data_IF_391858274051
#
_entry.id   IF_391858274051
#
_cell.length_a   1.000
_cell.length_b   1.000
_cell.length_c   1.000
_cell.angle_alpha   90.00
_cell.angle_beta   90.00
_cell.angle_gamma   90.00
#
_symmetry.space_group_name_H-M   'P 1'
#
loop_
_entity.id
_entity.type
_entity.pdbx_description
1 polymer ?
#
# COMPACT_ATOMS: atom_id res chain seq x y z
N UNK A 1 16.67 -0.31 6.42
CA UNK A 1 15.84 -1.41 6.12
C UNK A 1 16.47 -1.42 4.58
N UNK A 2 16.87 -2.87 4.28
CA UNK A 2 17.82 -3.10 2.96
C UNK A 2 17.13 -4.16 2.52
N UNK A 3 17.00 -4.15 0.91
CA UNK A 3 15.66 -4.40 0.22
C UNK A 3 16.60 -4.97 -1.06
N UNK A 4 16.42 -6.61 -1.04
CA UNK A 4 17.38 -7.91 -1.91
C UNK A 4 16.58 -8.26 -2.93
N UNK A 5 17.13 -8.32 -4.15
CA UNK A 5 16.32 -9.54 -4.73
C UNK A 5 16.51 -10.90 -4.86
N UNK A 6 16.43 -11.66 -5.32
CA UNK A 6 16.64 -12.98 -5.40
C UNK A 6 18.62 -13.44 -5.53
N UNK A 7 18.81 -12.59 -5.99
CA UNK A 7 20.60 -12.98 -6.49
C UNK A 7 20.87 -12.01 -5.09
N UNK A 8 20.76 -11.43 -4.22
CA UNK A 8 20.99 -11.12 -2.97
C UNK A 8 21.62 -10.02 -3.13
N UNK A 9 21.69 -9.23 -4.38
CA UNK A 9 21.76 -7.72 -4.24
C UNK A 9 21.25 -6.99 -4.18
N UNK A 10 21.47 -5.77 -3.40
CA UNK A 10 20.78 -4.75 -3.08
C UNK A 10 20.19 -3.73 -3.72
N UNK A 11 19.44 -3.74 -3.85
CA UNK A 11 18.42 -3.13 -5.05
C UNK A 11 17.30 -1.70 -4.51
N UNK A 12 17.64 -1.84 -2.92
CA UNK A 12 17.03 -0.54 -2.72
C UNK A 12 17.47 -0.37 -1.20
N UNK A 13 18.07 0.58 -0.68
CA UNK A 13 18.20 0.61 0.93
C UNK A 13 17.10 2.18 1.51
N UNK A 14 16.41 2.35 2.77
CA UNK A 14 16.46 3.45 3.14
C UNK A 14 16.36 3.05 5.05
N UNK A 15 17.06 4.09 5.33
CA UNK A 15 17.67 4.35 6.86
C UNK A 15 16.32 4.67 7.48
N UNK A 16 16.11 4.73 8.79
CA UNK A 16 14.45 4.69 9.79
C UNK A 16 14.42 6.33 9.55
N UNK A 17 16.36 7.42 10.07
CA UNK A 17 15.53 8.42 9.24
C UNK A 17 15.24 9.44 8.93
N UNK A 18 14.95 9.28 7.33
CA UNK A 18 14.87 9.20 5.83
C UNK A 18 13.62 8.39 5.55
N UNK A 19 13.07 7.34 6.68
CA UNK A 19 11.72 6.65 6.34
C UNK A 19 11.17 7.86 7.19
N UNK A 20 12.20 8.14 8.17
CA UNK A 20 10.63 9.28 9.05
C UNK A 20 10.26 10.66 8.39
N UNK A 21 11.22 11.24 7.95
CA UNK A 21 11.02 12.53 6.96
C UNK A 21 10.15 11.99 5.64
N UNK A 22 10.26 11.02 4.52
CA UNK A 22 9.03 10.77 3.41
C UNK A 22 8.24 10.13 4.27
N UNK A 23 7.55 9.73 5.33
CA UNK A 23 6.56 9.58 5.93
C UNK A 23 5.27 10.68 6.46
N UNK A 24 6.28 11.29 7.12
CA UNK A 24 5.46 12.61 7.10
C UNK A 24 4.93 13.64 5.93
N UNK A 25 6.20 13.65 5.45
CA UNK A 25 5.78 14.07 3.84
C UNK A 25 4.50 13.91 3.46
N UNK A 26 4.57 12.63 3.12
CA UNK A 26 3.59 11.62 2.91
C UNK A 26 2.56 11.55 3.46
N UNK A 27 2.14 11.62 4.76
CA UNK A 27 1.63 12.07 5.82
C UNK A 27 0.65 13.52 5.94
N UNK A 28 1.39 14.63 5.03
CA UNK A 28 0.61 15.58 4.52
C UNK A 28 -0.27 15.62 3.08
N UNK A 29 0.59 14.71 2.45
CA UNK A 29 0.27 14.49 1.08
C UNK A 29 -1.76 13.74 0.78
N UNK A 30 -1.62 12.85 2.47
CA UNK A 30 -2.86 11.80 2.49
C UNK A 30 -4.03 13.21 2.82
N UNK A 31 -3.45 14.09 3.92
CA UNK A 31 -4.25 15.02 4.52
C UNK A 31 -4.62 15.89 3.01
N UNK A 32 -4.14 16.21 2.13
CA UNK A 32 -4.26 17.36 1.19
C UNK A 32 -5.44 15.97 0.30
N UNK A 33 -5.93 14.94 0.34
CA UNK A 33 -7.06 14.26 -0.07
C UNK A 33 -8.40 15.00 1.01
N UNK A 34 -8.30 15.44 2.21
CA UNK A 34 -9.12 15.69 2.68
C UNK A 34 -9.84 14.44 3.67
N UNK A 35 -8.84 13.78 3.72
CA UNK A 35 -8.87 12.32 4.47
C UNK A 35 -9.04 13.01 5.77
N UNK A 36 -9.69 12.18 6.80
CA UNK A 36 -9.89 12.32 8.05
C UNK A 36 -8.99 11.25 8.84
N UNK A 37 -8.95 11.65 10.48
CA UNK A 37 -8.29 10.62 11.29
C UNK A 37 -9.50 9.06 11.37
N UNK A 38 -8.48 8.41 11.26
CA UNK A 38 -9.58 7.16 11.29
C UNK A 38 -10.20 6.51 9.70
N UNK A 39 -9.85 7.69 9.00
CA UNK A 39 -10.08 6.74 7.53
C UNK A 39 -9.24 6.13 7.14
N UNK A 40 -9.69 5.08 6.65
CA UNK A 40 -8.93 3.44 6.06
C UNK A 40 -8.34 3.83 5.13
N UNK A 41 -7.08 3.45 4.94
CA UNK A 41 -6.14 3.58 3.37
C UNK A 41 -5.72 2.15 2.98
N UNK A 42 -5.99 1.33 1.71
CA UNK A 42 -6.19 -0.05 1.60
C UNK A 42 -4.61 0.43 1.12
N UNK A 43 -3.38 -0.69 1.36
CA UNK A 43 -2.16 -0.79 0.88
C UNK A 43 -1.73 -2.02 -0.13
N UNK A 44 -1.10 -2.23 -0.96
CA UNK A 44 -0.95 -3.07 -1.60
C UNK A 44 0.22 -3.46 -1.00
N UNK A 45 0.45 -4.59 -0.15
CA UNK A 45 1.56 -4.76 0.83
C UNK A 45 2.86 -5.70 -0.18
N UNK A 46 3.49 -4.92 -1.01
CA UNK A 46 4.64 -4.89 -1.53
C UNK A 46 5.70 -5.01 -0.83
N UNK A 47 6.99 -6.07 -1.28
CA UNK A 47 8.09 -5.67 -0.58
C UNK A 47 9.07 -4.45 -1.07
N UNK A 48 8.90 -3.49 -0.79
CA UNK A 48 9.39 -2.03 -1.37
C UNK A 48 9.05 -0.82 -0.06
N UNK A 49 10.14 -0.02 -0.74
CA UNK A 49 10.60 1.00 0.28
C UNK A 49 9.18 1.83 0.10
N UNK A 50 8.47 1.92 -1.57
CA UNK A 50 6.92 2.52 -1.37
C UNK A 50 5.57 1.81 -0.92
N UNK A 51 5.84 1.19 -0.57
CA UNK A 51 4.90 0.23 0.65
C UNK A 51 5.45 0.44 2.31
N UNK A 52 6.06 0.78 2.70
CA UNK A 52 6.87 1.45 4.19
C UNK A 52 6.40 2.64 4.31
N UNK A 53 7.06 3.32 3.07
CA UNK A 53 6.86 4.76 3.17
C UNK A 53 4.96 5.08 3.28
N UNK A 54 4.13 4.31 2.39
CA UNK A 54 2.91 4.52 2.30
C UNK A 54 2.38 4.29 4.11
N UNK A 55 2.75 2.96 4.32
CA UNK A 55 2.55 2.35 5.58
C UNK A 55 2.63 3.50 6.51
N UNK A 56 3.72 3.96 6.75
CA UNK A 56 3.88 5.44 8.13
C UNK A 56 3.34 6.01 7.32
N UNK A 57 3.19 6.57 6.25
CA UNK A 57 2.51 8.03 6.03
C UNK A 57 0.98 7.55 6.51
N UNK A 58 0.51 6.88 6.95
CA UNK A 58 -0.91 6.76 7.17
C UNK A 58 -1.11 6.62 8.73
N UNK A 59 -0.01 6.21 9.43
CA UNK A 59 0.33 6.39 11.19
C UNK A 59 0.28 7.81 11.89
N UNK A 60 1.37 8.45 11.11
CA UNK A 60 1.53 10.03 10.91
C UNK A 60 0.32 10.83 10.81
N UNK A 61 -0.76 10.21 9.69
CA UNK A 61 -1.27 10.98 9.17
C UNK A 61 -3.10 11.08 10.52
N UNK A 62 -2.94 9.78 11.03
CA UNK A 62 -3.84 8.88 11.77
C UNK A 62 -5.15 8.22 11.31
N UNK A 63 -4.61 7.87 10.04
CA UNK A 63 -5.28 7.15 9.14
C UNK A 63 -5.12 5.48 9.42
N UNK A 64 -5.90 4.83 9.62
CA UNK A 64 -5.83 3.33 9.79
C UNK A 64 -5.49 2.64 8.57
N UNK A 65 -4.07 1.82 8.39
CA UNK A 65 -3.81 1.43 7.32
C UNK A 65 -4.00 0.37 7.46
N UNK A 66 -4.17 -0.36 6.28
CA UNK A 66 -5.03 -1.54 5.98
C UNK A 66 -4.13 -2.47 4.82
N UNK A 67 -3.50 -3.29 4.90
CA UNK A 67 -2.35 -3.90 4.09
C UNK A 67 -3.15 -5.10 3.15
N UNK A 68 -2.96 -5.43 2.00
CA UNK A 68 -3.55 -5.82 1.62
C UNK A 68 -2.54 -7.10 0.45
N UNK A 69 -2.68 -8.30 0.74
CA UNK A 69 -1.25 -9.16 0.33
C UNK A 69 -2.07 -8.88 -1.24
N UNK A 70 -0.91 -9.54 -1.91
CA UNK A 70 -0.78 -9.45 -3.36
C UNK A 70 -1.11 -10.99 -3.99
N UNK A 71 -1.92 -11.15 -5.15
CA UNK A 71 -2.18 -12.53 -5.54
C UNK A 71 -0.80 -12.73 -5.74
N UNK A 72 -1.06 -14.84 -5.10
CA UNK A 72 0.11 -15.58 -5.20
C UNK A 72 -1.00 -16.31 -6.45
N UNK A 73 0.03 -16.85 -6.99
CA UNK A 73 0.03 -17.91 -8.13
C UNK A 73 -0.53 -17.00 -10.11
N UNK A 74 -0.25 -17.93 -10.73
CA UNK A 74 -0.41 -17.87 -11.74
C UNK A 74 -2.27 -18.69 -11.81
N UNK A 75 -2.63 -18.47 -12.70
CA UNK A 75 -4.40 -18.71 -12.96
C UNK A 75 -5.18 -18.52 -12.02
N UNK A 76 -4.89 -17.43 -11.07
CA UNK A 76 -5.59 -17.34 -9.63
C UNK A 76 -6.63 -15.58 -9.57
N UNK A 77 -6.17 -15.23 -10.55
CA UNK A 77 -6.75 -13.37 -11.18
C UNK A 77 -7.79 -13.59 -10.96
N UNK A 78 -9.16 -14.43 -11.38
CA UNK A 78 -10.35 -14.35 -11.10
C UNK A 78 -10.63 -14.60 -9.69
N UNK A 79 -10.51 -15.58 -8.99
CA UNK A 79 -10.20 -15.65 -7.42
C UNK A 79 -9.56 -14.21 -6.52
N UNK A 80 -8.56 -13.99 -6.76
CA UNK A 80 -7.93 -12.71 -6.19
C UNK A 80 -8.80 -11.52 -6.80
N UNK A 81 -8.98 -10.91 -7.69
CA UNK A 81 -10.44 -10.39 -7.96
C UNK A 81 -11.66 -9.73 -6.66
N UNK A 82 -12.32 -11.49 -6.76
CA UNK A 82 -13.40 -11.04 -5.69
C UNK A 82 -12.92 -11.63 -4.10
N UNK A 83 -11.62 -11.69 -3.82
CA UNK A 83 -11.01 -12.07 -2.86
C UNK A 83 -10.97 -9.94 -2.18
N UNK A 84 -10.39 -9.45 -3.62
CA UNK A 84 -9.74 -7.80 -3.51
C UNK A 84 -11.30 -7.66 -3.10
N UNK A 85 -12.52 -7.68 -4.16
CA UNK A 85 -13.75 -7.03 -3.77
C UNK A 85 -13.95 -7.18 -2.35
N UNK A 86 -14.03 -8.32 -1.67
CA UNK A 86 -14.66 -8.68 -0.35
C UNK A 86 -14.04 -7.56 0.86
N UNK A 87 -12.45 -7.90 0.36
CA UNK A 87 -11.77 -6.79 1.84
C UNK A 87 -11.89 -5.33 1.13
N UNK A 88 -12.78 -4.72 0.05
CA UNK A 88 -12.48 -3.47 0.17
C UNK A 88 -13.97 -3.36 0.30
N UNK A 89 -15.31 -4.34 0.15
CA UNK A 89 -16.32 -4.08 0.63
C UNK A 89 -16.10 -3.74 1.90
N UNK A 90 -15.41 -4.95 3.31
CA UNK A 90 -15.32 -5.16 4.26
C UNK A 90 -14.71 -4.19 5.17
N UNK A 91 -13.98 -3.75 4.07
CA UNK A 91 -13.12 -2.49 5.13
C UNK A 91 -13.62 -1.00 4.30
N UNK A 92 -14.05 -0.77 3.28
CA UNK A 92 -14.84 0.14 2.45
C UNK A 92 -13.53 1.58 2.86
N UNK A 93 -12.49 1.20 2.40
CA UNK A 93 -11.25 2.05 2.40
C UNK A 93 -11.67 3.36 1.64
N UNK A 94 -11.28 4.94 2.37
CA UNK A 94 -11.51 6.20 1.56
C UNK A 94 -10.20 6.25 0.43
N UNK A 95 -8.74 5.47 0.34
CA UNK A 95 -8.24 5.46 -0.95
C UNK A 95 -8.07 3.96 -0.72
N UNK A 96 -7.32 4.02 -1.85
CA UNK A 96 -6.21 2.68 -2.38
C UNK A 96 -4.73 2.96 -2.82
N UNK A 97 -3.81 2.52 -2.48
CA UNK A 97 -2.43 3.16 -2.87
C UNK A 97 -1.77 1.69 -3.24
N UNK A 98 -1.06 1.80 -4.42
CA UNK A 98 -0.05 0.66 -5.01
C UNK A 98 0.88 0.75 -5.78
N UNK A 99 1.87 0.08 -6.20
CA UNK A 99 2.62 0.29 -7.40
C UNK A 99 1.57 0.57 -8.79
N UNK A 100 2.11 0.78 -9.83
CA UNK A 100 1.31 0.45 -11.10
C UNK A 100 1.89 -0.34 -11.60
N UNK A 101 2.14 -1.39 -11.32
CA UNK A 101 2.49 -3.12 -11.76
C UNK A 101 0.61 -3.52 -11.28
N UNK A 102 0.14 -2.87 -10.02
CA UNK A 102 -1.02 -3.55 -9.60
C UNK A 102 -1.90 -2.36 -10.27
N UNK A 103 -2.27 -1.41 -10.91
CA UNK A 103 -3.07 -0.77 -11.37
C UNK A 103 -3.90 -1.40 -12.13
N UNK A 104 -4.17 -2.28 -13.19
CA UNK A 104 -4.94 -2.43 -13.99
C UNK A 104 -5.92 -4.06 -13.13
N UNK A 105 -5.29 -4.58 -12.37
CA UNK A 105 -6.29 -4.87 -11.07
C UNK A 105 -6.55 -4.44 -10.64
N UNK A 106 -6.45 -3.90 -9.83
CA UNK A 106 -7.24 -3.00 -9.00
C UNK A 106 -8.30 -2.11 -9.54
N UNK A 107 -8.27 -1.77 -10.77
CA UNK A 107 -9.41 -1.19 -11.56
C UNK A 107 -10.58 -2.35 -11.24
N UNK A 108 -9.87 -3.87 -11.70
CA UNK A 108 -10.78 -4.56 -12.26
C UNK A 108 -12.11 -4.95 -10.50
N UNK A 109 -11.59 -5.14 -9.61
CA UNK A 109 -11.66 -4.97 -8.54
C UNK A 109 -12.73 -4.27 -7.86
N UNK A 110 -12.76 -2.77 -8.19
CA UNK A 110 -13.31 -1.82 -7.78
C UNK A 110 -14.43 -1.12 -8.57
N UNK A 111 -15.21 -1.98 -9.34
CA UNK A 111 -15.69 -1.60 -10.17
C UNK A 111 -17.24 -2.82 -10.18
#
# INVERSE_FOLDING_TARGET
MNFYDRRTQLIASIDYHTLKLRAMAGARRLLSLNLKKGDRIALIAETSVGFVEAFFACQYAGLVAVPLAIPMGLGQRASYITKLQGLITSCSPAAIISSEEWLPLIQSAVI
#
